data_IF_690259145085
#
_entry.id   IF_690259145085
#
_cell.length_a   1.000
_cell.length_b   1.000
_cell.length_c   1.000
_cell.angle_alpha   90.00
_cell.angle_beta   90.00
_cell.angle_gamma   90.00
#
_symmetry.space_group_name_H-M   'P 1'
#
loop_
_entity.id
_entity.type
_entity.pdbx_description
1 polymer ?
#
# COMPACT_ATOMS: atom_id res chain seq x y z
N UNK A 1 -4.38 8.13 8.97
CA UNK A 1 -4.10 8.17 7.88
C UNK A 1 -4.02 6.96 7.33
N UNK A 2 -4.56 6.40 5.78
CA UNK A 2 -5.19 5.06 5.39
C UNK A 2 -3.70 4.70 4.80
N UNK A 3 -3.16 3.91 4.41
CA UNK A 3 -2.48 2.98 3.87
C UNK A 3 -3.16 2.19 2.67
N UNK A 4 -3.10 2.48 1.60
CA UNK A 4 -3.83 1.28 0.67
C UNK A 4 -2.60 0.43 0.02
N UNK A 5 -2.74 -0.87 -0.30
CA UNK A 5 -2.04 -2.27 -0.52
C UNK A 5 -2.31 -2.85 -1.61
N UNK A 6 -1.76 -2.72 -2.87
CA UNK A 6 -2.68 -3.68 -4.12
C UNK A 6 -1.76 -5.12 -3.76
N UNK A 7 -2.85 -5.83 -3.72
CA UNK A 7 -1.95 -7.18 -3.05
C UNK A 7 -2.03 -8.13 -4.17
N UNK A 8 -2.85 -7.89 -5.65
CA UNK A 8 -2.84 -8.63 -6.48
C UNK A 8 -1.50 -9.84 -7.18
N UNK A 9 -0.99 -9.77 -6.60
CA UNK A 9 0.17 -11.00 -6.79
C UNK A 9 0.30 -12.18 -5.69
N UNK A 10 -0.42 -11.69 -4.50
CA UNK A 10 -0.56 -12.42 -3.57
C UNK A 10 -1.68 -13.02 -2.66
N UNK A 11 -1.75 -13.98 -1.98
CA UNK A 11 -2.77 -13.88 -1.57
C UNK A 11 -3.80 -12.63 -0.27
N UNK A 12 -4.43 -12.59 0.75
CA UNK A 12 -5.01 -11.85 1.19
C UNK A 12 -3.99 -12.49 2.98
N UNK A 13 -4.17 -13.29 2.85
CA UNK A 13 -3.93 -14.24 4.06
C UNK A 13 -2.45 -14.07 4.26
N UNK A 14 -1.90 -14.40 3.03
CA UNK A 14 -0.66 -14.03 2.65
C UNK A 14 -0.46 -12.64 3.07
N UNK A 15 -0.81 -11.75 2.79
CA UNK A 15 -0.63 -10.45 2.58
C UNK A 15 -0.62 -9.71 3.72
N UNK A 16 -1.79 -10.56 5.27
CA UNK A 16 -1.90 -9.84 6.43
C UNK A 16 -0.84 -10.50 7.10
N UNK A 17 -0.85 -11.51 7.16
CA UNK A 17 0.91 -12.86 7.70
C UNK A 17 1.83 -11.90 7.28
N UNK A 18 2.28 -11.41 6.42
CA UNK A 18 3.61 -10.53 6.48
C UNK A 18 3.56 -9.55 6.72
N UNK A 19 2.54 -8.47 6.39
CA UNK A 19 2.45 -7.15 7.27
C UNK A 19 2.09 -7.23 8.72
N UNK A 20 1.73 -8.40 9.06
CA UNK A 20 1.81 -8.28 10.54
C UNK A 20 3.02 -8.90 11.41
N UNK A 21 4.02 -9.43 10.41
CA UNK A 21 5.22 -9.92 10.95
C UNK A 21 6.54 -8.84 10.75
N UNK A 22 5.94 -7.64 9.88
CA UNK A 22 6.40 -6.60 9.52
C UNK A 22 6.23 -5.70 10.93
N UNK A 23 5.21 -5.25 10.88
CA UNK A 23 4.52 -4.79 12.54
C UNK A 23 5.65 -5.05 13.42
N UNK A 24 5.04 -6.41 13.65
CA UNK A 24 5.69 -6.58 15.03
C UNK A 24 6.89 -6.34 15.42
N UNK A 25 8.36 -6.90 13.80
CA UNK A 25 9.17 -6.16 14.18
C UNK A 25 9.56 -5.08 14.31
N UNK A 26 8.92 -3.92 13.89
CA UNK A 26 9.05 -2.28 13.78
C UNK A 26 8.64 -2.47 15.77
N UNK A 27 8.09 -3.22 15.98
CA UNK A 27 7.25 -2.49 17.72
C UNK A 27 8.63 -3.16 18.12
N UNK A 28 9.28 -3.88 18.00
CA UNK A 28 9.84 -4.43 18.45
C UNK A 28 11.71 -4.32 18.44
N UNK A 29 12.09 -4.07 17.33
CA UNK A 29 13.41 -3.46 16.77
C UNK A 29 13.84 -2.25 16.68
N UNK A 30 12.59 -1.64 16.50
CA UNK A 30 13.20 -0.19 16.44
C UNK A 30 12.52 0.76 17.66
N UNK A 31 11.84 -0.04 19.03
CA UNK A 31 11.11 0.88 20.04
C UNK A 31 10.09 1.47 19.39
N UNK A 32 9.27 0.95 18.71
CA UNK A 32 8.28 2.08 17.79
C UNK A 32 7.26 2.22 18.98
N UNK A 33 6.89 3.11 19.86
CA UNK A 33 5.24 3.45 20.74
C UNK A 33 4.93 4.41 19.08
N UNK A 34 3.95 3.10 19.27
CA UNK A 34 2.86 3.43 18.10
C UNK A 34 1.39 3.33 18.58
N UNK A 35 1.22 4.61 19.21
CA UNK A 35 -0.31 5.05 19.97
C UNK A 35 -1.21 4.19 18.87
N UNK A 36 -1.32 5.11 17.94
CA UNK A 36 -2.59 4.96 16.66
C UNK A 36 -1.57 4.87 15.32
N UNK A 37 -1.06 3.68 14.93
CA UNK A 37 -0.76 3.49 13.16
C UNK A 37 -1.52 3.88 12.69
N UNK A 38 -1.13 3.79 11.06
CA UNK A 38 -2.19 4.59 9.73
C UNK A 38 -2.70 2.85 9.36
N UNK A 39 -3.71 2.82 9.34
CA UNK A 39 -4.71 2.24 9.00
C UNK A 39 -4.51 1.44 7.53
N UNK A 40 -4.46 0.13 7.62
CA UNK A 40 -4.22 -0.40 6.18
C UNK A 40 -5.19 -1.22 5.41
N UNK A 41 -5.25 -1.15 4.40
CA UNK A 41 -6.30 -1.94 3.43
C UNK A 41 -5.82 -2.48 2.53
N UNK A 42 -6.11 -3.60 2.40
CA UNK A 42 -5.58 -4.73 0.88
C UNK A 42 -7.12 -4.47 0.12
N UNK A 43 -6.15 -4.23 -1.12
CA UNK A 43 -7.26 -3.50 -2.35
C UNK A 43 -6.96 -4.23 -3.67
N UNK A 44 -6.46 -5.75 -3.49
CA UNK A 44 -6.10 -6.45 -4.96
C UNK A 44 -7.68 -7.09 -5.01
N UNK A 45 -8.96 -7.22 -4.63
CA UNK A 45 -10.03 -7.54 -5.90
C UNK A 45 -10.73 -6.25 -6.14
N UNK A 46 -9.97 -5.20 -5.80
CA UNK A 46 -10.49 -3.99 -7.01
C UNK A 46 -11.03 -4.44 -8.23
N UNK A 47 -12.59 -4.20 -9.02
CA UNK A 47 -12.71 -4.03 -10.15
C UNK A 47 -12.11 -2.85 -11.03
N UNK A 48 -11.76 -2.51 -12.38
CA UNK A 48 -10.96 -1.36 -12.52
C UNK A 48 -11.78 -0.36 -12.68
N UNK A 49 -13.37 -0.31 -12.82
CA UNK A 49 -14.37 0.47 -12.03
C UNK A 49 -13.74 1.29 -10.60
N UNK A 50 -14.20 0.37 -9.75
CA UNK A 50 -13.32 0.31 -8.52
C UNK A 50 -12.35 1.12 -8.12
N UNK A 51 -11.10 0.61 -8.84
CA UNK A 51 -10.17 1.57 -9.06
C UNK A 51 -9.96 3.10 -9.38
N UNK A 52 -10.68 3.23 -10.99
CA UNK A 52 -10.57 4.13 -11.35
C UNK A 52 -11.51 5.33 -10.49
N UNK A 53 -12.33 5.12 -9.66
CA UNK A 53 -13.14 6.26 -8.45
C UNK A 53 -12.12 6.26 -7.00
N UNK A 54 -11.31 5.13 -6.64
CA UNK A 54 -10.41 5.26 -5.85
C UNK A 54 -9.44 5.80 -6.17
N UNK A 55 -9.37 6.17 -7.11
CA UNK A 55 -7.38 6.96 -7.74
C UNK A 55 -7.61 8.41 -7.48
N UNK A 56 -9.36 8.82 -7.84
CA UNK A 56 -9.72 9.89 -7.60
C UNK A 56 -9.63 10.42 -5.98
N UNK A 57 -9.63 9.59 -4.80
CA UNK A 57 -9.55 10.07 -3.78
C UNK A 57 -8.17 9.81 -2.48
N UNK A 58 -7.16 9.60 -3.69
CA UNK A 58 -5.68 9.13 -3.17
C UNK A 58 -4.82 10.39 -3.06
N UNK A 59 -4.28 10.54 -2.04
CA UNK A 59 -3.57 11.43 -1.71
C UNK A 59 -2.04 11.60 -2.69
N UNK A 60 -1.65 10.46 -2.72
CA UNK A 60 -0.42 9.70 -3.01
C UNK A 60 0.05 8.73 -3.49
N UNK A 61 1.39 8.40 -4.03
CA UNK A 61 1.53 7.28 -3.94
C UNK A 61 3.17 7.24 -3.85
N UNK A 62 3.35 6.15 -2.78
CA UNK A 62 4.77 6.20 -2.43
C UNK A 62 5.82 5.00 -2.99
N UNK A 63 6.63 5.51 -3.63
CA UNK A 63 7.35 5.08 -4.55
C UNK A 63 8.56 4.22 -3.98
N UNK A 64 8.05 2.84 -4.37
CA UNK A 64 9.12 1.81 -3.77
C UNK A 64 10.66 1.43 -4.82
N UNK A 65 11.08 0.75 -4.34
CA UNK A 65 12.46 0.31 -5.29
C UNK A 65 11.76 -0.93 -6.34
N UNK A 66 10.67 -1.89 -6.03
CA UNK A 66 10.11 -2.79 -6.65
C UNK A 66 8.58 -2.29 -6.86
N UNK A 67 8.30 -1.46 -7.99
CA UNK A 67 6.78 -1.38 -7.86
C UNK A 67 5.89 -2.04 -9.35
N UNK A 68 5.13 -2.36 -9.16
CA UNK A 68 3.93 -3.31 -10.19
C UNK A 68 3.70 -2.25 -11.29
N UNK A 69 4.77 -2.22 -11.99
CA UNK A 69 4.46 -1.15 -13.84
C UNK A 69 3.16 -1.48 -14.42
N UNK A 70 3.14 -2.85 -14.35
CA UNK A 70 1.93 -3.20 -15.12
C UNK A 70 0.32 -3.06 -14.32
N UNK A 71 0.35 -2.89 -13.10
CA UNK A 71 -0.88 -2.29 -12.35
C UNK A 71 -0.64 -0.90 -12.84
N UNK A 72 0.46 -0.21 -12.71
CA UNK A 72 0.63 1.17 -12.17
C UNK A 72 -0.05 1.50 -13.76
N UNK A 73 0.44 1.31 -14.97
CA UNK A 73 0.13 1.33 -16.19
C UNK A 73 -1.25 1.18 -16.80
N UNK A 74 -1.74 -0.17 -15.45
CA UNK A 74 -3.28 -0.66 -15.98
C UNK A 74 -4.35 0.08 -15.03
N UNK A 75 -3.95 0.79 -14.47
CA UNK A 75 -4.73 1.70 -13.43
C UNK A 75 -4.49 2.97 -13.72
N UNK A 76 -3.76 3.38 -14.54
CA UNK A 76 -3.24 4.73 -14.73
C UNK A 76 -2.67 6.02 -13.39
N UNK A 77 -2.20 4.64 -12.50
CA UNK A 77 -1.97 5.37 -11.41
C UNK A 77 -0.57 6.14 -10.92
N UNK A 78 0.08 6.23 -13.03
CA UNK A 78 1.02 7.44 -12.85
C UNK A 78 0.84 8.82 -12.59
N UNK A 79 -0.31 8.70 -13.06
CA UNK A 79 -1.68 10.29 -12.21
C UNK A 79 -1.39 10.47 -10.99
N UNK A 80 -0.86 9.74 -9.71
CA UNK A 80 -1.23 10.09 -8.41
C UNK A 80 0.09 10.98 -8.19
N UNK A 81 0.21 11.78 -7.64
CA UNK A 81 1.35 12.57 -6.91
C UNK A 81 2.08 11.07 -6.66
N UNK A 82 3.47 11.24 -6.82
CA UNK A 82 4.70 10.66 -6.39
C UNK A 82 4.96 11.10 -5.15
N UNK A 83 5.28 9.97 -4.28
CA UNK A 83 5.77 10.41 -2.80
C UNK A 83 7.26 9.34 -2.51
N UNK A 84 8.52 10.12 -2.58
CA UNK A 84 9.51 9.70 -2.32
C UNK A 84 9.75 9.39 -0.90
N UNK A 85 10.54 8.56 -0.48
CA UNK A 85 10.78 8.36 1.13
C UNK A 85 11.98 8.79 1.26
N UNK A 86 12.41 9.69 1.91
CA UNK A 86 13.57 10.40 1.93
C UNK A 86 14.66 9.27 2.54
N UNK A 87 15.45 9.37 1.69
CA UNK A 87 16.55 8.27 2.66
C UNK A 87 17.46 8.47 3.22
#
# INVERSE_FOLDING_TARGET
MTLLIDNNSITAEDADLILSSVAMNLLMEEELEVDEGPEIVLVGELSQMQWSALITQLQGRIKLEHENEGSIAQLQAEKIALIQLDS
#
